data_IF_337464571681
#
_entry.id   IF_337464571681
#
_cell.length_a   1.000
_cell.length_b   1.000
_cell.length_c   1.000
_cell.angle_alpha   90.00
_cell.angle_beta   90.00
_cell.angle_gamma   90.00
#
_symmetry.space_group_name_H-M   'P 1'
#
loop_
_entity.id
_entity.type
_entity.pdbx_description
1 polymer ?
#
# COMPACT_ATOMS: atom_id res chain seq x y z
N UNK A 1 -32.59 7.42 -12.11
CA UNK A 1 -31.35 8.28 -12.16
C UNK A 1 -31.12 8.08 -10.43
N UNK A 2 -29.80 7.60 -10.74
CA UNK A 2 -28.42 7.53 -10.17
C UNK A 2 -27.31 8.08 -10.31
N UNK A 3 -27.28 9.43 -9.71
CA UNK A 3 -26.08 10.17 -9.88
C UNK A 3 -24.94 9.59 -9.29
N UNK A 4 -24.39 8.85 -9.65
CA UNK A 4 -22.99 8.45 -9.35
C UNK A 4 -21.94 9.46 -9.53
N UNK A 5 -21.70 10.19 -8.92
CA UNK A 5 -20.08 11.21 -8.39
C UNK A 5 -19.09 10.38 -9.20
N UNK A 6 -18.57 10.45 -10.36
CA UNK A 6 -17.20 10.30 -10.83
C UNK A 6 -16.30 10.99 -10.07
N UNK A 7 -15.73 10.27 -9.02
CA UNK A 7 -14.64 10.49 -8.42
C UNK A 7 -14.11 10.73 -9.57
N UNK A 8 -13.48 11.70 -9.70
CA UNK A 8 -12.07 12.18 -11.27
C UNK A 8 -11.04 11.63 -10.02
N UNK A 9 -10.37 10.79 -9.53
CA UNK A 9 -9.34 9.97 -9.20
C UNK A 9 -8.08 10.64 -10.51
N UNK A 10 -8.11 11.77 -10.80
CA UNK A 10 -7.04 12.42 -11.47
C UNK A 10 -5.84 12.43 -10.63
N UNK A 11 -5.52 11.29 -10.32
CA UNK A 11 -4.14 11.01 -9.47
C UNK A 11 -2.96 12.06 -10.22
N UNK A 12 -2.57 13.08 -9.74
CA UNK A 12 -1.64 14.03 -10.04
C UNK A 12 -0.46 13.20 -11.07
N UNK A 13 0.03 13.74 -11.67
CA UNK A 13 0.62 13.09 -13.09
C UNK A 13 2.01 12.58 -12.56
N UNK A 14 2.18 12.49 -11.34
CA UNK A 14 3.57 12.33 -10.95
C UNK A 14 3.32 10.80 -10.39
N UNK A 15 4.09 10.01 -11.35
CA UNK A 15 4.41 8.46 -11.05
C UNK A 15 4.40 8.28 -9.72
N UNK A 16 4.32 7.31 -9.64
CA UNK A 16 4.43 6.53 -8.12
C UNK A 16 5.83 6.87 -7.64
N UNK A 17 6.24 7.47 -6.34
CA UNK A 17 7.64 7.32 -6.12
C UNK A 17 7.90 6.59 -5.74
N UNK A 18 9.63 6.84 -5.46
CA UNK A 18 10.03 5.32 -4.71
C UNK A 18 9.93 4.58 -3.77
N UNK A 19 9.64 5.78 -2.84
CA UNK A 19 8.89 5.30 -1.47
C UNK A 19 7.80 4.26 -1.54
N UNK A 20 6.96 4.76 -1.80
CA UNK A 20 5.47 4.14 -2.41
C UNK A 20 6.08 2.90 -3.73
N UNK A 21 6.74 2.46 -3.80
CA UNK A 21 7.23 1.51 -4.80
C UNK A 21 7.91 0.59 -3.45
N UNK A 22 9.19 1.02 -3.01
CA UNK A 22 9.07 -0.47 -1.76
C UNK A 22 7.29 -0.42 -0.71
N UNK A 23 7.18 0.67 -0.58
CA UNK A 23 5.91 0.25 0.02
C UNK A 23 4.88 -0.86 -0.14
N UNK A 24 4.44 -0.26 -1.79
CA UNK A 24 3.69 -1.26 -2.39
C UNK A 24 4.35 -2.93 -2.58
N UNK A 25 5.72 -2.96 -2.41
CA UNK A 25 6.49 -4.55 -2.37
C UNK A 25 6.46 -5.03 -1.23
N UNK A 26 6.70 -4.38 -0.17
CA UNK A 26 6.76 -4.71 0.82
C UNK A 26 5.05 -5.24 1.58
N UNK A 27 4.25 -4.93 1.04
CA UNK A 27 3.06 -5.04 1.46
C UNK A 27 2.30 -5.97 0.61
N UNK A 28 2.83 -6.34 -0.77
CA UNK A 28 2.58 -7.46 -0.99
C UNK A 28 3.19 -8.84 -0.53
N UNK A 29 4.96 -8.67 -0.20
CA UNK A 29 5.30 -9.87 0.64
C UNK A 29 4.75 -9.92 1.98
N UNK A 30 4.15 -8.86 2.90
CA UNK A 30 3.32 -9.26 3.96
C UNK A 30 2.35 -10.31 4.04
N UNK A 31 1.71 -9.44 2.90
CA UNK A 31 0.33 -10.16 2.62
C UNK A 31 0.15 -12.02 2.15
N UNK A 32 1.54 -11.84 1.22
CA UNK A 32 1.72 -13.65 1.25
C UNK A 32 2.19 -14.70 2.08
N UNK A 33 2.48 -13.92 3.39
CA UNK A 33 3.05 -14.35 4.66
C UNK A 33 1.55 -14.89 5.98
N UNK A 34 0.67 -13.86 5.13
CA UNK A 34 -0.83 -14.28 5.88
C UNK A 34 -0.65 -15.80 5.66
N UNK A 35 -1.20 -16.03 7.51
CA UNK A 35 -1.63 -17.34 7.96
C UNK A 35 -3.31 -17.65 6.92
N UNK A 36 -4.22 -16.65 6.60
CA UNK A 36 -5.57 -16.87 6.23
C UNK A 36 -5.24 -16.01 4.09
N UNK A 37 -6.39 -16.34 4.22
CA UNK A 37 -6.94 -16.36 2.64
C UNK A 37 -7.43 -14.53 2.44
N UNK A 38 -6.62 -13.77 2.28
CA UNK A 38 -7.13 -12.31 2.08
C UNK A 38 -8.19 -12.15 0.94
N UNK A 39 -8.75 -13.00 0.80
CA UNK A 39 -9.63 -13.19 -0.56
C UNK A 39 -10.61 -12.58 -0.36
N UNK A 40 -11.34 -13.12 0.75
CA UNK A 40 -12.93 -12.66 1.47
C UNK A 40 -13.29 -12.20 2.61
N UNK A 41 -12.81 -10.43 2.67
CA UNK A 41 -12.81 -9.58 4.12
C UNK A 41 -11.74 -9.32 4.28
N UNK A 42 -10.59 -9.42 3.16
CA UNK A 42 -9.59 -8.17 3.76
C UNK A 42 -8.70 -8.86 4.73
N UNK A 43 -8.00 -7.77 5.84
CA UNK A 43 -6.85 -8.17 6.40
C UNK A 43 -7.91 -8.03 7.93
N UNK A 44 -9.04 -8.33 8.09
CA UNK A 44 -9.65 -8.57 9.17
C UNK A 44 -9.35 -7.19 9.98
N UNK A 45 -9.02 -6.22 9.94
CA UNK A 45 -9.08 -4.78 10.34
C UNK A 45 -7.83 -4.56 10.66
N UNK A 46 -6.65 -5.03 10.15
CA UNK A 46 -5.53 -4.64 10.24
C UNK A 46 -4.64 -3.89 8.93
N UNK A 47 -5.74 -3.77 7.65
CA UNK A 47 -5.06 -2.48 6.69
C UNK A 47 -4.08 -1.82 7.37
N UNK A 48 -4.48 -0.62 8.16
CA UNK A 48 -3.61 0.20 8.52
C UNK A 48 -2.32 -0.22 9.12
N UNK A 49 -2.53 -0.93 9.97
CA UNK A 49 -1.54 -1.23 10.55
C UNK A 49 -0.42 -1.77 9.33
N UNK A 50 -0.69 -3.16 8.35
CA UNK A 50 0.09 -3.17 7.49
C UNK A 50 0.50 -2.34 6.61
N UNK A 51 -0.28 -1.08 6.18
CA UNK A 51 -0.19 0.29 5.78
C UNK A 51 1.00 0.76 6.40
N UNK A 52 1.29 0.83 7.67
CA UNK A 52 1.89 1.75 8.49
C UNK A 52 3.52 0.54 8.33
N UNK A 53 3.47 -0.33 8.69
CA UNK A 53 4.55 -1.64 8.63
C UNK A 53 5.55 -1.41 6.93
N UNK A 54 4.63 -1.43 6.09
CA UNK A 54 5.04 -1.41 4.66
C UNK A 54 5.69 -0.01 4.41
N UNK A 55 5.40 0.76 4.49
CA UNK A 55 5.95 2.78 4.55
C UNK A 55 6.96 2.43 5.85
N UNK A 56 6.95 1.98 7.23
CA UNK A 56 8.58 1.55 7.79
C UNK A 56 9.42 0.95 7.12
N UNK A 57 9.36 0.23 6.53
CA UNK A 57 10.17 -0.94 5.62
C UNK A 57 10.46 0.34 4.12
N UNK A 58 9.50 0.92 3.57
CA UNK A 58 10.44 1.86 2.24
C UNK A 58 11.51 2.75 3.11
N UNK A 59 11.12 3.13 4.17
CA UNK A 59 11.52 4.29 4.90
C UNK A 59 13.03 3.85 5.16
N UNK A 60 12.70 2.47 5.76
CA UNK A 60 14.17 1.63 5.73
C UNK A 60 15.14 1.57 4.83
N UNK A 61 14.69 1.41 3.93
CA UNK A 61 15.43 1.43 2.13
C UNK A 61 15.61 2.50 1.78
N UNK A 62 15.16 3.47 2.22
CA UNK A 62 15.58 4.57 1.49
C UNK A 62 16.67 5.35 2.73
N UNK A 63 16.74 4.74 3.79
CA UNK A 63 17.56 5.46 4.84
C UNK A 63 18.91 4.29 4.42
N UNK A 64 19.19 3.30 3.70
CA UNK A 64 20.00 2.51 3.55
C UNK A 64 20.46 2.72 2.52
N UNK A 65 19.73 3.47 1.27
CA UNK A 65 20.34 4.19 0.03
C UNK A 65 20.95 5.16 0.28
N UNK A 66 20.64 5.72 1.66
CA UNK A 66 21.55 7.38 1.98
C UNK A 66 20.40 8.47 1.21
N UNK A 67 19.10 8.25 1.50
CA UNK A 67 18.12 9.36 1.25
C UNK A 67 17.37 9.93 2.44
#
# INVERSE_FOLDING_TARGET
MHKGEKENHIVDSHGMTLREYFAAKAMAAYISTAGAPCIVGGLDGAEDELARQSYKMADAMLRARGQ
#
